data_IF_935411224823
#
_entry.id   IF_935411224823
#
_cell.length_a   1.000
_cell.length_b   1.000
_cell.length_c   1.000
_cell.angle_alpha   90.00
_cell.angle_beta   90.00
_cell.angle_gamma   90.00
#
_symmetry.space_group_name_H-M   'P 1'
#
loop_
_entity.id
_entity.type
_entity.pdbx_description
1 polymer ?
#
# COMPACT_ATOMS: atom_id res chain seq x y z
N UNK A 1 23.63 -2.88 -26.60
CA UNK A 1 24.60 -1.82 -26.09
C UNK A 1 23.77 -1.86 -24.83
N UNK A 2 24.98 -1.66 -23.40
CA UNK A 2 25.04 -1.68 -22.36
C UNK A 2 24.23 -0.40 -21.53
N UNK A 3 24.30 0.59 -22.71
CA UNK A 3 23.67 2.10 -22.60
C UNK A 3 22.23 2.12 -22.11
N UNK A 4 21.38 1.26 -22.68
CA UNK A 4 20.10 1.51 -22.22
C UNK A 4 19.63 0.60 -22.01
N UNK A 5 19.64 0.19 -20.33
CA UNK A 5 18.42 -0.74 -20.13
C UNK A 5 17.51 0.00 -19.53
N UNK A 6 16.11 -0.56 -19.63
CA UNK A 6 14.91 -0.12 -19.34
C UNK A 6 14.42 -1.06 -18.08
N UNK A 7 14.79 -0.78 -16.58
CA UNK A 7 14.13 -1.25 -16.00
C UNK A 7 13.04 -0.85 -15.21
N UNK A 8 11.87 -1.64 -14.53
CA UNK A 8 10.79 -1.22 -13.89
C UNK A 8 10.18 -2.19 -12.67
N UNK A 9 9.85 -1.33 -11.83
CA UNK A 9 10.26 -1.64 -10.35
C UNK A 9 8.57 -1.08 -9.91
N UNK A 10 8.14 -1.07 -8.88
CA UNK A 10 6.74 -0.86 -7.91
C UNK A 10 5.73 -1.80 -7.94
N UNK A 11 4.53 -1.47 -7.40
CA UNK A 11 3.45 -2.15 -7.23
C UNK A 11 3.00 -3.05 -8.71
N UNK A 12 2.63 -2.35 -9.47
CA UNK A 12 2.40 -2.36 -10.89
C UNK A 12 3.54 -3.73 -11.77
N UNK A 13 4.81 -3.69 -10.92
CA UNK A 13 5.65 -5.13 -12.03
C UNK A 13 5.54 -6.90 -11.56
N UNK A 14 4.42 -6.55 -10.30
CA UNK A 14 3.85 -7.54 -9.95
C UNK A 14 3.26 -8.70 -10.86
N UNK A 15 2.74 -7.64 -12.33
CA UNK A 15 2.23 -7.70 -13.05
C UNK A 15 2.86 -7.57 -14.63
N UNK A 16 3.97 -8.11 -14.87
CA UNK A 16 5.02 -7.35 -15.81
C UNK A 16 4.60 -7.35 -17.23
N UNK A 17 3.57 -8.57 -17.53
CA UNK A 17 3.34 -9.36 -18.82
C UNK A 17 2.84 -7.82 -19.81
N UNK A 18 1.74 -6.74 -19.84
CA UNK A 18 1.98 -5.61 -20.22
C UNK A 18 2.78 -4.82 -20.36
N UNK A 19 4.05 -4.30 -20.38
CA UNK A 19 4.73 -4.11 -20.40
C UNK A 19 6.04 -4.72 -20.86
N UNK A 20 6.06 -6.02 -20.69
CA UNK A 20 7.09 -6.51 -21.60
C UNK A 20 8.02 -6.47 -22.93
N UNK A 21 7.07 -6.48 -23.77
CA UNK A 21 7.97 -5.45 -24.67
C UNK A 21 8.84 -4.35 -24.77
N UNK A 22 8.32 -3.59 -23.56
CA UNK A 22 8.88 -1.79 -23.60
C UNK A 22 10.14 -2.26 -22.74
N UNK A 23 10.41 -2.94 -21.65
CA UNK A 23 10.80 -3.43 -20.16
C UNK A 23 12.18 -4.71 -20.73
N UNK A 24 12.99 -4.25 -20.28
CA UNK A 24 14.23 -5.38 -20.19
C UNK A 24 14.65 -5.96 -19.33
N UNK A 25 13.75 -5.96 -18.44
CA UNK A 25 13.77 -6.13 -16.63
C UNK A 25 12.80 -5.75 -15.70
N UNK A 26 12.30 -6.60 -14.99
CA UNK A 26 11.74 -6.37 -14.07
C UNK A 26 11.79 -6.15 -12.46
N UNK A 27 12.04 -5.74 -11.77
CA UNK A 27 12.38 -5.84 -10.37
C UNK A 27 11.66 -5.90 -9.37
N UNK A 28 10.78 -7.33 -8.93
CA UNK A 28 9.36 -7.55 -8.16
C UNK A 28 10.01 -7.73 -6.72
N UNK A 29 9.10 -6.64 -5.95
CA UNK A 29 9.59 -6.84 -4.23
C UNK A 29 10.28 -5.35 -3.96
N UNK A 30 11.01 -5.21 -2.66
CA UNK A 30 10.71 -4.59 -2.24
C UNK A 30 12.61 -3.92 -2.59
N UNK A 31 12.47 -2.12 -2.99
CA UNK A 31 13.76 -2.24 -3.51
C UNK A 31 15.02 -2.06 -3.18
N UNK A 32 14.88 -1.61 -1.78
CA UNK A 32 15.94 -1.20 -0.73
C UNK A 32 17.16 -1.99 -0.73
N UNK A 33 17.44 -3.26 -1.01
CA UNK A 33 18.58 -3.78 -1.47
C UNK A 33 18.35 -4.88 -2.73
N UNK A 34 17.17 -4.66 -3.31
CA UNK A 34 17.39 -5.12 -4.82
C UNK A 34 18.13 -4.57 -5.70
N UNK A 35 17.03 -3.12 -5.49
CA UNK A 35 18.40 -1.83 -6.64
C UNK A 35 19.46 -1.74 -6.71
N UNK A 36 20.34 -1.86 -5.22
CA UNK A 36 21.26 -1.24 -4.98
C UNK A 36 22.23 -2.92 -5.64
N UNK A 37 21.87 -4.16 -5.12
CA UNK A 37 22.48 -5.32 -5.83
C UNK A 37 22.28 -5.31 -7.06
N UNK A 38 21.41 -5.34 -7.94
CA UNK A 38 20.87 -4.61 -9.60
C UNK A 38 22.20 -3.49 -10.07
N UNK A 39 22.36 -2.26 -9.31
CA UNK A 39 22.93 -1.54 -9.99
C UNK A 39 24.66 -2.41 -9.51
N UNK A 40 24.89 -2.82 -8.78
CA UNK A 40 26.16 -3.38 -8.20
C UNK A 40 26.73 -4.26 -9.14
N UNK A 41 25.47 -5.13 -9.54
CA UNK A 41 25.79 -5.95 -10.69
C UNK A 41 26.04 -5.47 -12.06
N UNK A 42 25.64 -4.51 -12.59
CA UNK A 42 25.60 -3.62 -13.65
C UNK A 42 27.52 -3.03 -13.63
N UNK A 43 27.65 -2.38 -12.56
CA UNK A 43 29.07 -2.07 -12.17
C UNK A 43 29.80 -3.25 -12.71
N UNK A 44 29.97 -4.53 -11.91
CA UNK A 44 31.09 -5.37 -12.13
C UNK A 44 30.97 -6.21 -12.98
N UNK A 45 29.52 -6.21 -13.80
CA UNK A 45 29.40 -6.69 -15.39
C UNK A 45 30.31 -5.31 -16.24
N UNK A 46 30.29 -4.33 -16.29
CA UNK A 46 31.19 -3.24 -16.96
C UNK A 46 32.73 -3.59 -16.52
N UNK A 47 33.01 -3.89 -15.76
CA UNK A 47 34.49 -3.92 -15.04
C UNK A 47 34.99 -5.19 -15.52
N UNK A 48 34.01 -6.47 -15.80
CA UNK A 48 34.59 -7.73 -16.73
C UNK A 48 34.55 -7.98 -18.22
N UNK A 49 34.29 -6.47 -18.73
CA UNK A 49 34.49 -6.12 -19.82
C UNK A 49 32.69 -6.52 -20.84
N UNK A 50 32.23 -6.93 -20.13
CA UNK A 50 30.55 -7.00 -20.82
C UNK A 50 30.32 -6.13 -21.32
N UNK A 51 29.68 -6.22 -22.83
CA UNK A 51 29.52 -5.12 -23.45
C UNK A 51 27.86 -4.88 -23.95
N UNK A 52 27.64 -6.21 -24.00
CA UNK A 52 26.14 -6.35 -24.73
C UNK A 52 24.86 -6.31 -23.81
N UNK A 53 23.81 -6.02 -24.16
CA UNK A 53 22.56 -6.15 -23.02
C UNK A 53 22.26 -7.06 -22.80
N UNK A 54 22.67 -8.32 -23.22
CA UNK A 54 21.99 -9.60 -23.44
C UNK A 54 22.96 -10.73 -22.08
N UNK A 55 24.25 -10.05 -22.57
CA UNK A 55 25.17 -10.86 -21.22
C UNK A 55 24.70 -10.46 -20.22
N UNK A 56 24.65 -8.88 -20.01
CA UNK A 56 23.93 -7.98 -18.55
C UNK A 56 22.90 -8.74 -17.80
N UNK A 57 21.99 -8.98 -18.77
CA UNK A 57 20.81 -9.87 -18.59
C UNK A 57 20.80 -11.35 -18.27
N UNK A 58 21.48 -11.96 -18.76
CA UNK A 58 21.82 -13.09 -18.34
C UNK A 58 22.22 -13.31 -16.57
N UNK A 59 23.68 -12.08 -15.99
CA UNK A 59 23.64 -12.44 -14.87
C UNK A 59 22.66 -11.13 -13.88
N UNK A 60 22.32 -10.90 -14.60
CA UNK A 60 20.76 -9.96 -13.89
C UNK A 60 19.93 -10.48 -13.24
N UNK A 61 19.27 -11.90 -14.04
CA UNK A 61 18.01 -12.73 -14.02
C UNK A 61 18.57 -13.95 -12.65
N UNK A 62 19.93 -13.66 -12.29
CA UNK A 62 20.62 -14.46 -10.84
C UNK A 62 19.97 -13.99 -9.82
N UNK A 63 19.63 -12.37 -9.13
CA UNK A 63 19.35 -11.89 -8.38
C UNK A 63 17.98 -12.32 -8.21
N UNK A 64 17.51 -12.36 -6.85
CA UNK A 64 16.17 -12.15 -6.48
C UNK A 64 15.37 -11.10 -6.85
N UNK A 65 14.24 -11.35 -7.49
CA UNK A 65 12.96 -10.02 -7.60
C UNK A 65 13.68 -9.62 -8.85
N UNK A 66 14.26 -10.15 -9.59
CA UNK A 66 14.79 -10.01 -10.97
C UNK A 66 13.81 -10.81 -12.20
N UNK A 67 12.85 -10.34 -12.90
CA UNK A 67 12.47 -10.60 -13.89
C UNK A 67 12.55 -10.40 -15.22
N UNK A 68 13.26 -11.27 -15.92
CA UNK A 68 13.72 -10.45 -18.05
C UNK A 68 12.81 -11.09 -19.03
N UNK A 69 12.02 -10.41 -19.51
CA UNK A 69 10.53 -11.20 -20.08
C UNK A 69 11.45 -11.87 -21.10
N UNK A 70 12.23 -11.30 -22.00
CA UNK A 70 12.65 -11.98 -22.81
C UNK A 70 12.87 -13.43 -22.86
N UNK A 71 13.75 -14.23 -21.86
CA UNK A 71 13.97 -15.70 -20.63
C UNK A 71 12.55 -16.15 -21.02
N UNK A 72 11.65 -16.18 -21.41
CA UNK A 72 10.36 -16.57 -20.93
C UNK A 72 9.13 -16.58 -22.37
N UNK A 73 8.49 -17.44 -22.15
CA UNK A 73 7.83 -17.77 -23.73
C UNK A 73 6.40 -18.54 -22.91
N UNK A 74 5.27 -17.80 -23.09
CA UNK A 74 4.08 -18.22 -22.68
C UNK A 74 3.88 -19.69 -23.80
N UNK A 75 3.36 -20.39 -23.65
CA UNK A 75 2.47 -21.80 -23.78
C UNK A 75 0.70 -21.27 -24.11
N UNK A 76 0.27 -21.49 -25.24
CA UNK A 76 -1.06 -21.32 -25.08
C UNK A 76 -1.96 -22.09 -25.13
N UNK A 77 -3.14 -22.49 -24.37
CA UNK A 77 -4.26 -23.86 -24.98
C UNK A 77 -4.81 -23.20 -25.79
N UNK A 78 -5.60 -24.32 -26.84
CA UNK A 78 -6.91 -24.00 -27.79
C UNK A 78 -7.27 -22.88 -27.56
N UNK A 79 -8.44 -22.42 -26.11
CA UNK A 79 -8.84 -21.86 -25.64
C UNK A 79 -8.18 -20.48 -25.89
N UNK A 80 -6.56 -20.20 -26.31
CA UNK A 80 -5.91 -19.42 -25.99
C UNK A 80 -6.02 -18.67 -24.15
N UNK A 81 -5.84 -19.32 -23.56
CA UNK A 81 -5.33 -19.35 -22.21
C UNK A 81 -3.61 -19.75 -21.99
N UNK A 82 -3.29 -18.99 -21.23
CA UNK A 82 -2.26 -19.76 -20.72
C UNK A 82 -1.99 -20.93 -19.66
N UNK A 83 -1.26 -21.42 -20.85
CA UNK A 83 -1.07 -23.45 -20.08
C UNK A 83 -0.23 -23.03 -19.25
N UNK A 84 1.08 -22.67 -19.78
CA UNK A 84 2.28 -22.94 -19.18
C UNK A 84 3.56 -21.59 -19.20
N UNK A 85 4.18 -21.27 -18.91
CA UNK A 85 5.03 -19.93 -18.78
C UNK A 85 6.85 -21.00 -19.53
N UNK A 86 7.31 -21.26 -20.61
CA UNK A 86 8.26 -21.84 -20.90
C UNK A 86 9.67 -20.71 -20.69
N UNK A 87 10.79 -21.70 -20.11
CA UNK A 87 12.07 -20.75 -19.79
C UNK A 87 12.69 -20.71 -21.33
N UNK A 88 13.42 -19.72 -22.30
CA UNK A 88 14.11 -19.91 -23.10
C UNK A 88 15.39 -19.75 -22.99
N UNK A 89 16.06 -19.27 -21.52
CA UNK A 89 16.87 -19.22 -20.88
C UNK A 89 17.16 -20.37 -19.87
N UNK A 90 17.98 -21.36 -19.87
CA UNK A 90 17.73 -22.72 -18.85
C UNK A 90 18.37 -22.22 -17.22
N UNK A 91 19.32 -21.17 -17.65
CA UNK A 91 19.54 -20.02 -16.20
C UNK A 91 18.50 -19.62 -15.71
N UNK A 92 17.63 -18.91 -16.45
CA UNK A 92 16.55 -18.58 -15.00
C UNK A 92 15.73 -18.99 -14.83
N UNK A 93 15.48 -18.28 -13.88
CA UNK A 93 14.40 -18.84 -12.49
C UNK A 93 13.16 -18.59 -13.03
N UNK A 94 12.51 -19.93 -12.82
CA UNK A 94 11.32 -20.01 -12.60
C UNK A 94 10.99 -21.19 -11.31
N UNK A 95 10.10 -20.76 -10.37
CA UNK A 95 9.22 -19.09 -10.37
C UNK A 95 10.15 -18.32 -10.19
N UNK A 96 10.10 -17.29 -10.25
CA UNK A 96 10.84 -15.96 -10.25
C UNK A 96 10.23 -15.55 -8.36
N UNK A 97 11.61 -15.45 -7.79
CA UNK A 97 11.05 -15.07 -6.15
C UNK A 97 11.16 -13.59 -6.06
N UNK A 98 10.65 -13.00 -5.57
CA UNK A 98 10.23 -11.60 -5.20
C UNK A 98 11.47 -11.08 -4.03
N UNK A 99 12.11 -9.92 -4.39
CA UNK A 99 12.72 -9.48 -2.95
C UNK A 99 12.06 -8.85 -2.00
N UNK A 100 12.68 -9.88 -1.01
CA UNK A 100 11.52 -9.03 0.15
C UNK A 100 12.93 -8.87 1.42
N UNK A 101 12.85 -7.48 1.74
CA UNK A 101 13.22 -6.70 3.05
C UNK A 101 12.54 -7.31 4.30
N UNK A 102 13.55 -7.73 5.00
CA UNK A 102 13.02 -8.85 6.01
C UNK A 102 12.49 -8.11 7.02
N UNK A 103 13.22 -6.32 7.74
CA UNK A 103 12.76 -6.01 8.41
C UNK A 103 12.93 -4.52 7.72
N UNK A 104 12.24 -3.37 8.32
CA UNK A 104 12.34 -1.95 7.89
C UNK A 104 12.53 -0.68 8.86
N UNK A 105 12.48 -1.01 9.93
CA UNK A 105 13.44 -0.53 11.29
C UNK A 105 14.87 0.03 10.97
N UNK A 106 15.59 -0.55 10.24
CA UNK A 106 17.30 0.05 9.89
C UNK A 106 17.29 0.57 8.81
N UNK A 107 16.55 0.39 8.04
CA UNK A 107 16.08 1.24 6.68
C UNK A 107 16.39 2.21 6.43
N UNK A 108 16.87 2.99 5.80
CA UNK A 108 17.27 4.61 5.14
C UNK A 108 15.93 5.17 5.31
N UNK A 109 15.50 6.17 5.38
CA UNK A 109 14.25 6.82 5.40
C UNK A 109 14.38 7.92 4.73
N UNK A 110 13.90 8.97 3.58
CA UNK A 110 14.22 10.11 3.40
C UNK A 110 13.48 11.34 3.91
N UNK A 111 14.19 12.05 4.72
CA UNK A 111 13.94 12.77 5.94
C UNK A 111 14.22 14.00 5.39
N UNK A 112 14.80 14.12 4.40
CA UNK A 112 14.96 15.24 3.59
C UNK A 112 14.62 15.30 2.08
N UNK A 113 13.38 15.01 1.59
CA UNK A 113 12.48 14.81 0.26
C UNK A 113 12.76 15.97 -0.17
N UNK A 114 13.21 16.21 -1.65
CA UNK A 114 12.99 17.10 -2.66
C UNK A 114 11.24 18.06 -2.73
N UNK A 115 11.14 19.45 -2.40
CA UNK A 115 10.09 19.72 -2.32
C UNK A 115 9.69 20.47 -3.63
N UNK A 116 9.02 20.49 -4.01
CA UNK A 116 8.45 21.08 -5.36
C UNK A 116 8.51 22.58 -5.00
N UNK A 117 8.58 23.26 -5.94
CA UNK A 117 8.08 24.60 -5.52
C UNK A 117 7.20 24.85 -6.59
N UNK A 118 6.42 24.51 -7.17
CA UNK A 118 4.86 24.29 -7.16
C UNK A 118 4.31 23.24 -6.68
N UNK A 119 3.07 24.07 -5.98
CA UNK A 119 2.29 23.57 -5.01
C UNK A 119 2.39 22.38 -5.51
N UNK A 120 1.91 21.31 -5.03
CA UNK A 120 1.42 19.79 -5.41
C UNK A 120 0.08 19.59 -4.32
N UNK A 121 -0.99 18.20 -4.64
CA UNK A 121 -1.91 18.29 -4.19
C UNK A 121 -1.89 17.29 -3.27
N UNK A 122 -0.60 17.01 -3.15
CA UNK A 122 -0.24 16.28 -1.54
C UNK A 122 1.24 16.55 -1.23
N UNK A 123 1.12 17.95 -0.92
CA UNK A 123 1.96 18.69 0.08
C UNK A 123 2.11 18.79 1.39
N UNK A 124 2.67 17.28 1.80
CA UNK A 124 3.10 16.91 3.24
C UNK A 124 3.65 15.98 3.45
N UNK A 125 4.61 16.01 4.75
CA UNK A 125 5.23 15.56 5.25
C UNK A 125 4.49 13.67 5.48
N UNK A 126 5.36 12.56 4.65
CA UNK A 126 4.78 11.50 4.64
C UNK A 126 5.69 10.48 5.71
N UNK A 127 4.89 9.47 6.66
CA UNK A 127 6.08 8.53 7.29
C UNK A 127 5.35 7.28 6.97
N UNK A 128 6.33 5.76 6.70
CA UNK A 128 5.63 4.82 6.19
C UNK A 128 5.81 3.93 7.79
N UNK A 129 4.37 3.49 8.06
CA UNK A 129 4.41 3.02 9.78
C UNK A 129 4.84 1.79 9.12
N UNK A 130 4.31 1.12 8.64
CA UNK A 130 4.89 -0.30 8.37
C UNK A 130 4.35 -0.86 7.05
N UNK A 131 4.87 -1.99 6.27
CA UNK A 131 4.21 -2.86 5.07
C UNK A 131 3.54 -3.47 5.27
N UNK A 132 2.48 -4.62 4.39
CA UNK A 132 2.04 -5.34 4.63
C UNK A 132 0.52 -5.36 4.98
N UNK A 133 -0.40 -6.20 4.66
CA UNK A 133 -1.60 -6.74 5.28
C UNK A 133 -1.91 -7.69 5.79
N UNK A 134 -2.54 -7.88 6.94
CA UNK A 134 -2.69 -9.79 7.37
C UNK A 134 -4.65 -9.70 7.01
N UNK A 135 -5.35 -8.76 6.28
CA UNK A 135 -6.57 -9.06 6.61
C UNK A 135 -7.07 -9.63 5.27
N UNK A 136 -6.48 -10.06 4.06
CA UNK A 136 -6.90 -10.72 3.15
C UNK A 136 -7.99 -10.86 2.27
N UNK A 137 -8.55 -9.41 1.76
CA UNK A 137 -9.77 -9.19 1.12
C UNK A 137 -9.41 -9.54 -0.03
N UNK A 138 -9.96 -10.64 -0.59
CA UNK A 138 -9.73 -10.71 -2.20
C UNK A 138 -9.72 -10.38 -2.71
N UNK A 139 -10.41 -9.28 -3.18
CA UNK A 139 -10.04 -8.35 -4.33
C UNK A 139 -8.65 -7.59 -4.41
N UNK A 140 -7.84 -7.28 -3.00
CA UNK A 140 -6.80 -6.42 -2.54
C UNK A 140 -5.56 -7.48 -3.30
N UNK A 141 -5.26 -6.48 -4.33
CA UNK A 141 -3.62 -7.05 -4.40
C UNK A 141 -2.35 -6.83 -3.89
N UNK A 142 -2.85 -5.26 -3.36
CA UNK A 142 -1.87 -5.10 -2.06
C UNK A 142 -1.49 -6.09 -1.11
N UNK A 143 -2.84 -5.83 -0.61
CA UNK A 143 -2.83 -7.42 0.57
C UNK A 143 -2.12 -8.33 0.28
N UNK A 144 -1.48 -8.98 -0.96
CA UNK A 144 -0.96 -9.81 -1.30
C UNK A 144 0.72 -9.45 -1.33
N UNK A 145 0.76 -8.50 -2.30
CA UNK A 145 2.23 -8.37 -2.95
C UNK A 145 3.04 -7.34 -2.10
N UNK A 146 2.51 -6.71 -0.70
CA UNK A 146 3.43 -6.82 0.05
C UNK A 146 3.70 -7.49 1.67
N UNK A 147 3.29 -8.66 1.69
CA UNK A 147 3.01 -9.31 2.72
C UNK A 147 4.92 -10.00 2.89
N UNK A 148 5.42 -10.02 3.97
CA UNK A 148 4.70 -10.56 5.22
C UNK A 148 4.73 -8.63 5.95
N UNK A 149 3.11 -8.73 7.03
CA UNK A 149 3.86 -7.69 8.00
C UNK A 149 4.62 -6.69 8.32
N UNK A 150 5.11 -6.33 8.10
CA UNK A 150 6.96 -5.69 8.50
C UNK A 150 6.33 -4.31 8.95
N UNK A 151 6.57 -3.99 10.57
CA UNK A 151 6.46 -2.58 11.60
C UNK A 151 7.65 -2.07 11.40
N UNK A 152 7.88 -0.50 11.84
CA UNK A 152 8.36 0.18 12.75
C UNK A 152 8.07 0.10 13.52
N UNK A 153 9.10 0.62 14.75
CA UNK A 153 8.87 0.93 16.20
C UNK A 153 8.36 2.54 16.26
N UNK A 154 7.37 2.60 17.14
CA UNK A 154 6.39 3.72 17.56
C UNK A 154 7.84 5.11 17.91
N UNK A 155 8.77 5.11 18.68
CA UNK A 155 10.10 5.52 18.76
C UNK A 155 10.30 6.33 17.14
N UNK A 156 10.94 4.99 16.24
CA UNK A 156 11.20 5.00 15.05
C UNK A 156 10.27 5.99 14.00
N UNK A 157 9.22 5.85 14.11
CA UNK A 157 8.36 6.88 13.16
C UNK A 157 8.24 8.56 14.34
N UNK A 158 8.20 8.34 15.18
CA UNK A 158 8.25 9.69 16.24
C UNK A 158 9.46 10.57 15.52
N UNK A 159 10.61 9.87 15.61
CA UNK A 159 11.81 10.18 14.90
C UNK A 159 11.58 10.89 13.54
N UNK A 160 11.32 9.54 12.53
CA UNK A 160 11.44 10.34 11.47
C UNK A 160 9.91 10.95 10.97
N UNK A 161 9.50 11.47 11.74
CA UNK A 161 8.26 12.44 11.45
C UNK A 161 8.85 13.83 11.83
N UNK A 162 9.30 13.79 13.61
CA UNK A 162 10.39 15.09 13.26
C UNK A 162 11.31 15.34 12.77
N UNK A 163 12.09 14.57 12.22
CA UNK A 163 12.93 15.10 11.06
C UNK A 163 12.46 15.43 9.64
N UNK A 164 11.62 14.68 9.46
CA UNK A 164 10.70 15.40 8.17
C UNK A 164 10.37 16.86 8.52
N UNK A 165 9.34 16.87 9.50
CA UNK A 165 8.98 18.44 9.50
C UNK A 165 9.83 19.59 9.67
N UNK A 166 10.90 19.03 10.84
CA UNK A 166 12.23 20.20 10.49
C UNK A 166 12.59 20.12 9.26
N UNK A 167 12.90 19.43 8.68
CA UNK A 167 13.80 19.94 7.07
C UNK A 167 13.00 20.14 6.17
N UNK A 168 11.13 19.96 5.87
CA UNK A 168 9.99 20.53 4.74
C UNK A 168 9.54 21.24 5.54
N UNK A 169 9.22 21.47 6.12
CA UNK A 169 8.70 22.73 7.02
C UNK A 169 7.19 22.76 6.68
N UNK A 170 6.58 21.52 6.19
CA UNK A 170 5.48 20.97 6.05
C UNK A 170 4.58 21.40 6.86
N UNK A 171 3.17 21.72 6.74
CA UNK A 171 2.30 21.84 7.89
C UNK A 171 1.30 21.03 8.23
N UNK A 172 1.32 19.30 7.57
CA UNK A 172 0.32 18.85 7.81
C UNK A 172 1.53 17.26 7.54
N UNK A 173 1.33 16.53 8.56
CA UNK A 173 2.19 14.82 8.58
C UNK A 173 0.79 14.06 8.46
N UNK A 174 1.15 12.96 7.19
CA UNK A 174 0.46 11.92 6.95
C UNK A 174 1.32 10.76 7.12
N UNK A 175 0.57 9.73 7.70
CA UNK A 175 0.58 8.61 8.33
C UNK A 175 0.64 7.33 6.78
N UNK A 176 1.76 6.06 6.78
CA UNK A 176 1.46 5.60 5.03
C UNK A 176 1.73 4.35 5.67
N UNK A 177 0.07 3.70 5.22
CA UNK A 177 0.02 1.80 5.44
C UNK A 177 -1.28 1.62 4.23
N UNK A 178 -1.42 0.24 4.81
CA UNK A 178 -2.94 -0.23 3.91
C UNK A 178 -3.30 -0.84 5.19
N UNK A 179 -3.81 -0.16 6.48
CA UNK A 179 -4.10 0.10 7.47
C UNK A 179 -3.70 0.36 8.39
N UNK A 180 -3.90 1.83 8.64
CA UNK A 180 -3.18 2.42 9.85
C UNK A 180 -3.86 1.66 11.25
N UNK A 181 -4.60 1.74 11.60
CA UNK A 181 -5.29 1.23 13.06
C UNK A 181 -4.61 -0.41 13.29
N UNK A 182 -3.95 -1.12 12.25
CA UNK A 182 -4.03 -2.35 12.68
C UNK A 182 -2.66 -2.44 13.23
N UNK A 183 -1.40 -1.12 13.18
CA UNK A 183 -0.25 -0.99 13.81
C UNK A 183 -0.67 -1.11 15.01
N UNK A 184 0.47 -2.01 15.57
CA UNK A 184 0.70 -2.69 16.86
C UNK A 184 0.54 -2.20 18.11
N UNK A 185 1.23 -0.68 17.79
CA UNK A 185 1.30 0.43 18.94
C UNK A 185 0.23 1.71 18.20
N UNK A 186 -0.96 1.08 17.51
CA UNK A 186 -1.47 2.63 17.29
C UNK A 186 -2.18 3.82 18.18
N UNK A 187 -2.67 2.98 19.10
CA UNK A 187 -2.87 4.24 20.16
C UNK A 187 -2.20 4.92 20.64
N UNK A 188 -1.06 4.39 21.27
CA UNK A 188 0.23 5.20 21.92
C UNK A 188 0.75 5.83 20.70
N UNK A 189 0.87 5.51 19.50
CA UNK A 189 1.46 6.63 18.53
C UNK A 189 0.71 7.40 18.48
N UNK A 190 -0.37 7.63 17.86
CA UNK A 190 -1.40 8.12 17.62
C UNK A 190 -1.34 9.33 18.56
N UNK A 191 -1.40 9.29 19.81
CA UNK A 191 -1.55 9.86 20.78
C UNK A 191 -0.19 10.75 21.28
N UNK A 192 0.58 10.60 20.57
CA UNK A 192 2.02 10.98 21.30
C UNK A 192 2.15 12.19 19.34
N UNK A 193 1.65 11.32 18.67
CA UNK A 193 1.74 12.13 17.70
C UNK A 193 0.51 13.39 17.43
N UNK A 194 -0.33 13.44 17.89
CA UNK A 194 -1.53 14.29 18.06
C UNK A 194 -0.75 15.44 19.31
N UNK A 195 -0.43 15.25 20.50
CA UNK A 195 0.44 16.00 21.27
C UNK A 195 1.67 16.77 20.58
N UNK A 196 2.50 15.58 19.86
CA UNK A 196 3.56 16.52 18.90
C UNK A 196 3.17 17.45 17.75
N UNK A 197 2.25 16.82 16.74
CA UNK A 197 1.49 18.35 15.95
C UNK A 197 0.91 19.38 16.38
N UNK A 198 0.07 19.06 17.62
CA UNK A 198 -0.14 20.85 18.07
C UNK A 198 0.82 21.38 18.71
N UNK A 199 1.77 21.06 19.42
CA UNK A 199 2.96 21.67 19.61
C UNK A 199 3.61 22.34 18.63
N UNK A 200 3.59 22.09 17.26
CA UNK A 200 4.21 22.65 16.60
C UNK A 200 3.34 23.05 15.61
N UNK A 201 1.97 23.20 15.48
CA UNK A 201 1.41 23.65 14.87
C UNK A 201 0.79 22.80 13.48
N UNK A 202 0.99 21.33 13.58
CA UNK A 202 0.88 20.84 12.36
C UNK A 202 -0.79 20.60 11.83
N UNK A 203 -0.60 19.91 10.84
CA UNK A 203 -2.28 18.86 10.95
C UNK A 203 -1.70 17.16 10.80
N UNK A 204 -2.21 16.73 11.50
CA UNK A 204 -2.33 15.13 11.53
C UNK A 204 -3.05 14.80 10.44
N UNK A 205 -2.78 13.26 9.45
CA UNK A 205 -3.86 12.67 8.92
C UNK A 205 -3.30 11.52 8.78
N UNK A 206 -5.05 10.58 9.09
CA UNK A 206 -4.45 9.15 9.45
C UNK A 206 -5.32 8.45 8.80
N UNK A 207 -5.26 8.29 7.52
CA UNK A 207 -5.17 7.58 6.37
C UNK A 207 -5.40 6.14 6.93
N UNK A 208 -6.26 5.36 5.77
CA UNK A 208 -6.77 4.15 6.17
C UNK A 208 -7.33 3.47 7.22
N UNK A 209 -8.18 3.97 8.18
CA UNK A 209 -8.64 3.93 9.42
C UNK A 209 -9.88 2.85 8.70
N UNK A 210 -9.90 1.58 9.60
CA UNK A 210 -10.94 0.51 9.67
C UNK A 210 -11.99 0.67 10.50
N UNK A 211 -13.02 0.23 10.13
CA UNK A 211 -14.56 0.41 10.40
C UNK A 211 -14.76 0.11 11.92
N UNK A 212 -13.33 -1.43 11.73
CA UNK A 212 -14.16 -2.33 13.03
C UNK A 212 -12.60 -2.22 14.22
N UNK A 213 -11.81 -1.30 14.15
CA UNK A 213 -10.75 -0.95 15.31
C UNK A 213 -10.98 0.41 15.74
N UNK A 214 -11.86 0.65 16.18
CA UNK A 214 -11.55 2.29 16.59
C UNK A 214 -11.69 2.44 18.23
N UNK A 215 -10.63 3.10 18.80
CA UNK A 215 -10.58 3.05 19.73
C UNK A 215 -11.43 4.71 20.16
N UNK A 216 -12.46 4.57 20.59
CA UNK A 216 -12.79 5.76 21.31
C UNK A 216 -12.29 7.16 21.53
N UNK A 217 -11.77 7.00 22.50
CA UNK A 217 -10.43 7.88 23.10
C UNK A 217 -9.87 8.61 21.59
N UNK A 218 -9.05 7.34 20.63
CA UNK A 218 -8.58 8.30 19.92
C UNK A 218 -9.31 9.40 18.90
N UNK A 219 -10.24 8.62 18.51
CA UNK A 219 -11.61 9.50 17.77
C UNK A 219 -11.65 10.83 18.28
N UNK A 220 -12.02 10.83 19.63
CA UNK A 220 -11.92 11.82 20.76
C UNK A 220 -11.18 13.17 20.34
N UNK A 221 -9.16 12.45 20.58
CA UNK A 221 -8.71 13.23 20.37
C UNK A 221 -8.50 13.84 18.68
N UNK A 222 -8.59 13.21 18.15
CA UNK A 222 -8.52 13.60 16.43
C UNK A 222 -9.42 14.75 16.17
N UNK A 223 -11.05 14.77 16.68
CA UNK A 223 -12.19 15.11 16.77
C UNK A 223 -11.43 16.75 17.46
N UNK A 224 -11.15 16.28 18.41
CA UNK A 224 -10.87 17.90 18.98
C UNK A 224 -9.73 19.13 18.55
N UNK A 225 -8.82 17.92 18.06
CA UNK A 225 -7.72 19.08 16.84
C UNK A 225 -7.74 19.03 15.52
N UNK A 226 -8.44 18.57 14.54
CA UNK A 226 -9.39 18.48 13.13
C UNK A 226 -10.82 17.84 12.65
N UNK A 227 -11.27 18.78 12.86
CA UNK A 227 -12.52 18.17 12.31
C UNK A 227 -12.61 17.96 11.05
N UNK A 228 -11.93 16.71 10.42
CA UNK A 228 -11.75 16.54 9.14
C UNK A 228 -13.14 15.34 8.97
N UNK A 229 -13.73 14.88 7.25
CA UNK A 229 -14.32 13.74 7.20
C UNK A 229 -14.08 12.99 7.40
N UNK A 230 -14.61 11.64 8.12
CA UNK A 230 -14.18 10.05 7.82
C UNK A 230 -14.42 9.50 7.09
N UNK A 231 -13.82 8.27 6.76
CA UNK A 231 -14.22 7.73 5.43
C UNK A 231 -13.74 6.26 5.65
N UNK A 232 -14.76 5.43 4.96
CA UNK A 232 -14.49 3.96 5.90
C UNK A 232 -15.22 3.47 4.61
N UNK A 233 -15.23 2.11 4.34
CA UNK A 233 -14.91 0.96 2.97
C UNK A 233 -15.56 -0.16 3.71
N UNK A 234 -17.04 -0.26 3.42
CA UNK A 234 -17.59 -1.42 3.63
C UNK A 234 -17.44 -2.33 2.65
N UNK A 235 -17.15 -1.66 0.70
CA UNK A 235 -17.16 -2.45 0.00
C UNK A 235 -17.94 -3.18 -0.41
N UNK A 236 -19.20 -3.55 0.32
CA UNK A 236 -19.94 -4.08 -0.38
C UNK A 236 -21.22 -4.03 0.96
N UNK A 237 -23.20 -3.70 0.32
CA UNK A 237 -23.85 -3.41 0.83
C UNK A 237 -24.69 -4.43 1.96
N UNK A 238 -24.01 -5.91 1.07
CA UNK A 238 -24.55 -7.07 2.01
C UNK A 238 -23.74 -7.61 2.85
N UNK A 239 -23.99 -8.50 4.27
CA UNK A 239 -23.16 -9.32 4.84
C UNK A 239 -22.79 -10.33 4.02
N UNK A 240 -23.47 -10.95 3.23
CA UNK A 240 -23.39 -12.25 2.09
C UNK A 240 -21.92 -12.03 1.60
N UNK A 241 -22.02 -10.64 0.75
CA UNK A 241 -21.19 -10.13 0.27
C UNK A 241 -20.12 -9.79 0.24
N UNK A 242 -19.69 -9.43 1.66
CA UNK A 242 -18.99 -9.04 2.69
C UNK A 242 -18.04 -10.12 2.94
N UNK A 243 -18.68 -11.20 3.05
CA UNK A 243 -17.57 -12.42 2.97
C UNK A 243 -17.47 -13.19 2.42
N UNK A 244 -18.04 -13.06 0.93
CA UNK A 244 -17.80 -13.33 -0.54
C UNK A 244 -16.17 -12.50 -0.53
N UNK A 245 -16.19 -11.69 -0.67
CA UNK A 245 -15.01 -10.48 -0.68
C UNK A 245 -13.73 -11.09 0.05
N UNK A 246 -14.15 -11.88 1.37
CA UNK A 246 -13.44 -11.28 2.95
C UNK A 246 -13.01 -10.37 3.32
N UNK A 247 -14.06 -9.67 3.40
CA UNK A 247 -13.57 -7.93 3.99
C UNK A 247 -13.37 -8.29 5.49
N UNK A 248 -14.09 -8.98 6.27
CA UNK A 248 -13.92 -9.23 7.56
C UNK A 248 -14.63 -7.91 8.30
N UNK A 249 -15.79 -7.25 8.03
CA UNK A 249 -16.53 -6.07 8.54
C UNK A 249 -17.99 -6.62 8.75
N UNK A 250 -18.59 -6.50 10.05
CA UNK A 250 -20.02 -7.57 10.07
C UNK A 250 -20.94 -5.54 9.75
N UNK A 251 -22.00 -6.10 9.73
CA UNK A 251 -23.46 -4.54 9.84
C UNK A 251 -23.13 -3.89 10.82
N UNK A 252 -22.98 -4.79 12.33
CA UNK A 252 -23.05 -4.15 13.68
C UNK A 252 -21.79 -3.58 13.86
N UNK A 253 -20.69 -3.27 13.39
CA UNK A 253 -19.29 -2.71 13.34
C UNK A 253 -19.24 -2.01 12.42
N UNK A 254 -20.41 -1.56 11.14
CA UNK A 254 -20.43 -0.49 10.52
C UNK A 254 -21.55 0.74 11.24
N UNK A 255 -22.47 0.22 11.82
CA UNK A 255 -23.74 0.70 12.51
C UNK A 255 -23.07 1.45 13.82
N UNK A 256 -21.95 0.76 14.26
CA UNK A 256 -21.54 1.40 15.80
C UNK A 256 -20.74 2.13 15.88
N UNK A 257 -19.86 1.76 14.79
CA UNK A 257 -18.77 3.28 14.55
C UNK A 257 -18.99 4.48 14.34
N UNK A 258 -20.37 3.94 13.01
CA UNK A 258 -20.51 5.54 12.18
C UNK A 258 -21.88 6.25 13.82
N UNK A 259 -22.44 5.39 14.41
CA UNK A 259 -23.26 5.82 15.31
C UNK A 259 -21.89 6.84 16.73
N UNK A 260 -21.08 6.18 17.06
CA UNK A 260 -19.79 6.81 17.72
C UNK A 260 -19.27 7.76 16.94
N UNK A 261 -19.05 8.09 16.05
CA UNK A 261 -18.53 8.56 15.11
C UNK A 261 -19.59 10.33 15.19
N UNK A 262 -21.35 10.07 14.91
CA UNK A 262 -22.44 11.17 15.11
C UNK A 262 -22.18 11.56 16.74
N UNK A 263 -21.85 11.22 17.59
CA UNK A 263 -22.05 10.92 19.52
C UNK A 263 -20.90 11.69 19.05
N UNK A 264 -19.57 11.63 18.83
CA UNK A 264 -18.86 13.02 19.07
C UNK A 264 -18.58 13.74 17.89
N UNK A 265 -19.66 14.19 17.30
CA UNK A 265 -20.05 15.24 16.61
C UNK A 265 -19.53 15.45 15.03
N UNK A 266 -19.00 14.31 14.70
CA UNK A 266 -19.00 14.02 13.05
C UNK A 266 -19.87 14.47 12.33
N UNK A 267 -20.10 15.40 11.29
CA UNK A 267 -21.19 16.02 10.24
C UNK A 267 -21.20 15.08 9.02
N UNK A 268 -19.52 14.96 8.62
CA UNK A 268 -19.47 14.31 7.37
C UNK A 268 -18.80 12.55 7.19
N UNK A 269 -19.88 11.97 6.85
CA UNK A 269 -19.21 10.59 6.50
C UNK A 269 -18.86 10.36 5.25
N UNK A 270 -17.63 9.84 4.84
CA UNK A 270 -17.85 8.77 3.51
C UNK A 270 -17.84 7.71 3.57
N UNK A 271 -18.23 7.21 2.51
CA UNK A 271 -18.99 5.58 2.63
C UNK A 271 -18.48 4.92 0.97
N UNK A 272 -17.30 4.02 0.64
CA UNK A 272 -16.79 3.30 -0.50
C UNK A 272 -17.35 2.18 -0.58
N UNK A 273 -18.24 1.80 -1.64
CA UNK A 273 -18.53 0.72 -2.16
C UNK A 273 -18.33 0.44 -3.59
N UNK A 274 -17.95 -1.27 -3.88
CA UNK A 274 -17.35 -1.97 -5.17
C UNK A 274 -19.00 -2.42 -5.76
N UNK A 275 -19.34 -2.20 -6.77
CA UNK A 275 -19.81 -2.73 -7.87
C UNK A 275 -19.34 -3.64 -8.65
N UNK A 276 -20.14 -4.59 -9.38
CA UNK A 276 -19.53 -5.70 -10.45
C UNK A 276 -18.51 -6.57 -9.69
N UNK A 277 -18.88 -6.98 -8.35
CA UNK A 277 -18.14 -7.97 -7.53
C UNK A 277 -18.64 -9.50 -7.75
N UNK A 278 -17.73 -10.60 -7.75
CA UNK A 278 -17.94 -11.56 -7.88
C UNK A 278 -19.02 -12.30 -7.14
N UNK A 279 -20.46 -12.77 -7.81
CA UNK A 279 -21.45 -13.28 -7.55
C UNK A 279 -22.64 -12.23 -6.90
N UNK A 280 -22.25 -10.69 -7.45
CA UNK A 280 -23.42 -9.69 -6.95
C UNK A 280 -24.74 -9.97 -7.39
N UNK A 281 -25.31 -9.54 -6.78
CA UNK A 281 -26.71 -9.56 -6.88
C UNK A 281 -27.69 -7.83 -6.88
N UNK A 282 -28.67 -8.01 -7.18
CA UNK A 282 -29.58 -6.45 -7.24
C UNK A 282 -29.65 -6.11 -5.65
N UNK A 283 -29.81 -7.39 -4.79
CA UNK A 283 -30.03 -7.21 -3.56
C UNK A 283 -29.26 -7.14 -2.97
N UNK A 284 -27.72 -7.12 -3.41
CA UNK A 284 -26.50 -6.78 -2.76
C UNK A 284 -26.02 -4.87 -2.83
N UNK A 285 -26.62 -4.51 -4.33
CA UNK A 285 -26.81 -3.09 -4.75
C UNK A 285 -27.84 -2.21 -4.02
N UNK A 286 -28.83 -2.71 -3.28
CA UNK A 286 -29.88 -2.29 -2.71
C UNK A 286 -29.96 -1.85 -1.09
N UNK A 287 -28.84 -3.31 -1.07
CA UNK A 287 -28.06 -3.43 0.67
C UNK A 287 -27.61 -2.00 0.89
N UNK A 288 -26.53 -1.45 -0.52
CA UNK A 288 -25.78 -0.27 -0.36
C UNK A 288 -26.73 1.18 0.34
N UNK A 289 -28.46 1.01 -0.29
CA UNK A 289 -28.88 1.78 -0.46
C UNK A 289 -29.51 1.93 1.02
N UNK A 290 -29.53 0.69 1.44
CA UNK A 290 -30.15 0.45 2.97
C UNK A 290 -29.23 0.81 4.49
N UNK A 291 -27.72 0.35 3.93
CA UNK A 291 -26.96 1.20 4.86
C UNK A 291 -26.77 2.55 4.57
N UNK A 292 -27.00 3.46 3.69
CA UNK A 292 -27.35 4.97 3.50
C UNK A 292 -28.34 5.47 4.64
N UNK A 293 -29.46 4.79 4.03
CA UNK A 293 -31.08 4.73 4.82
C UNK A 293 -31.06 4.98 6.25
N UNK A 294 -30.30 3.53 6.75
CA UNK A 294 -30.04 3.27 8.55
C UNK A 294 -29.07 4.51 8.80
N UNK A 295 -27.90 4.96 8.06
CA UNK A 295 -26.86 5.30 8.85
C UNK A 295 -28.02 6.74 9.08
N UNK A 296 -29.00 7.37 8.00
CA UNK A 296 -29.42 8.66 7.74
C UNK A 296 -30.29 9.04 9.07
N UNK A 297 -30.79 7.69 9.78
CA UNK A 297 -31.89 7.51 10.66
C UNK A 297 -31.21 7.65 12.16
N UNK A 298 -29.96 7.03 11.91
CA UNK A 298 -29.32 7.35 13.03
C UNK A 298 -28.85 8.88 13.86
N UNK A 299 -28.81 9.71 12.54
CA UNK A 299 -28.28 10.86 12.77
C UNK A 299 -29.88 11.87 13.42
N UNK A 300 -30.75 11.31 13.27
CA UNK A 300 -31.86 12.34 13.29
C UNK A 300 -31.90 12.07 14.99
N UNK A 301 -31.79 10.51 15.66
CA UNK A 301 -31.66 10.84 16.94
C UNK A 301 -30.90 11.25 17.87
#
# INVERSE_FOLDING_TARGET
DLRHIVACGGPCAYNPEPLADFVDLFLIGDGEQALPALVQKYIECKQKGITTKEAFLKEACKLDGVYVPRFYAPVYAEDGTIKELCKLYEAAPLPIRRAILPEIESVDFPVEPIIPIVEAVHDRSVVETFRGCTRGCRFCQAGMIYRPVRERSKDKIMQLAEAQLQNTGNDELSLLSLSTSDHSCFEALTMELIDYTKRENVSLSLPSLRIDKFAFDVLNRIQEYKKSGLTYAPEAGTQRLRDVINKGVTAADIYQSIEQALELGWKHIKLYFMIGLPTETYADLDGIVEIAKNIRELNYK
#
